data_IF_099277966559
#
_entry.id   IF_099277966559
#
_cell.length_a   1.000
_cell.length_b   1.000
_cell.length_c   1.000
_cell.angle_alpha   90.00
_cell.angle_beta   90.00
_cell.angle_gamma   90.00
#
_symmetry.space_group_name_H-M   'P 1'
#
loop_
_entity.id
_entity.type
_entity.pdbx_description
1 polymer ?
#
# COMPACT_ATOMS: atom_id res chain seq x y z
N UNK A 1 1.65 0.29 7.18
CA UNK A 1 2.50 0.39 7.61
C UNK A 1 2.38 1.17 9.18
N UNK A 2 2.17 -0.31 10.36
CA UNK A 2 2.10 0.04 11.36
C UNK A 2 3.48 -0.50 12.58
N UNK A 3 4.32 -1.30 12.27
CA UNK A 3 5.09 -1.61 13.35
C UNK A 3 5.98 -0.92 13.87
N UNK A 4 6.63 -0.24 12.78
CA UNK A 4 7.15 1.02 13.33
C UNK A 4 6.91 1.99 13.81
N UNK A 5 5.54 2.17 13.68
CA UNK A 5 4.95 3.36 14.22
C UNK A 5 4.31 3.04 15.79
N UNK A 6 4.51 2.04 16.36
CA UNK A 6 3.90 1.73 17.34
C UNK A 6 5.10 1.17 18.38
N UNK A 7 6.40 0.85 17.70
CA UNK A 7 7.94 1.16 18.43
C UNK A 7 8.03 2.51 18.94
N UNK A 8 8.18 3.34 17.49
CA UNK A 8 8.60 4.93 17.77
C UNK A 8 7.35 5.83 18.83
N UNK A 9 5.99 5.12 18.88
CA UNK A 9 4.89 5.69 19.56
C UNK A 9 5.43 5.50 20.97
N UNK A 10 6.24 3.94 21.34
CA UNK A 10 6.84 3.76 22.66
C UNK A 10 7.54 4.67 23.23
N UNK A 11 8.63 4.79 21.81
CA UNK A 11 9.56 5.06 22.31
C UNK A 11 9.57 6.79 23.36
N UNK A 12 8.09 7.72 21.81
CA UNK A 12 8.02 8.93 22.30
C UNK A 12 7.30 9.20 23.41
N UNK A 13 6.49 8.25 23.88
CA UNK A 13 5.95 8.45 25.16
C UNK A 13 7.11 8.29 26.10
N UNK A 14 7.83 7.22 26.21
CA UNK A 14 9.05 7.12 27.39
C UNK A 14 10.21 8.56 27.32
N UNK A 15 10.07 8.83 26.01
CA UNK A 15 10.50 10.45 26.14
C UNK A 15 10.24 11.23 26.77
N UNK A 16 8.51 11.43 26.22
CA UNK A 16 7.58 12.16 27.49
C UNK A 16 7.68 12.28 28.83
N UNK A 17 8.46 10.85 29.17
CA UNK A 17 8.55 10.55 30.84
C UNK A 17 7.11 9.66 31.52
N UNK A 18 6.30 9.17 30.66
CA UNK A 18 5.63 8.17 30.55
C UNK A 18 6.72 7.20 31.41
N UNK A 19 6.05 6.32 32.57
CA UNK A 19 7.17 5.66 33.07
C UNK A 19 6.97 4.06 32.18
N UNK A 20 5.85 4.22 31.34
CA UNK A 20 5.83 2.46 30.29
C UNK A 20 5.05 2.84 28.99
N UNK A 21 5.18 2.19 28.06
CA UNK A 21 4.00 2.07 27.04
C UNK A 21 2.82 2.16 27.39
N UNK A 22 1.85 2.83 26.85
CA UNK A 22 0.20 2.20 26.83
C UNK A 22 0.18 0.89 26.13
N UNK A 23 1.01 -0.27 26.23
CA UNK A 23 0.79 -1.14 25.37
C UNK A 23 1.95 -2.22 24.95
N UNK A 24 1.24 -2.95 26.18
CA UNK A 24 2.65 -3.91 26.62
C UNK A 24 3.64 -4.67 25.11
N UNK A 25 4.61 -4.66 24.84
CA UNK A 25 5.93 -4.82 23.89
C UNK A 25 5.70 -6.24 23.72
N UNK A 26 5.19 -6.47 22.78
CA UNK A 26 4.88 -8.02 22.25
C UNK A 26 6.42 -8.59 21.33
N UNK A 27 7.56 -9.04 21.64
CA UNK A 27 8.28 -9.19 20.33
C UNK A 27 8.02 -10.32 19.79
N UNK A 28 7.16 -11.54 20.25
CA UNK A 28 7.43 -12.77 19.36
C UNK A 28 5.80 -13.37 19.60
N UNK A 29 5.31 -13.56 18.50
CA UNK A 29 3.93 -14.20 18.66
C UNK A 29 3.79 -15.61 17.69
N UNK A 30 3.58 -16.88 18.13
CA UNK A 30 4.20 -17.81 18.20
C UNK A 30 2.62 -18.63 16.90
N UNK A 31 1.73 -17.43 17.48
CA UNK A 31 0.59 -17.69 16.83
C UNK A 31 0.42 -17.34 15.75
N UNK A 32 1.13 -16.46 14.77
CA UNK A 32 0.99 -15.93 13.98
C UNK A 32 1.60 -16.82 12.80
N UNK A 33 0.48 -17.15 11.59
CA UNK A 33 0.71 -18.37 10.41
C UNK A 33 2.14 -17.83 10.18
N UNK A 34 3.13 -18.91 9.25
CA UNK A 34 3.95 -18.64 8.31
C UNK A 34 2.90 -18.70 7.07
N UNK A 35 4.09 -17.38 6.46
CA UNK A 35 3.72 -16.93 4.82
C UNK A 35 3.78 -18.75 4.36
N UNK A 36 2.27 -18.98 3.62
CA UNK A 36 3.23 -20.11 2.15
C UNK A 36 4.31 -20.08 1.27
N UNK A 37 4.81 -20.81 1.29
CA UNK A 37 6.19 -21.18 -0.13
C UNK A 37 5.75 -20.39 -0.69
N UNK A 38 4.43 -20.27 -1.76
CA UNK A 38 4.75 -19.17 -3.11
C UNK A 38 4.38 -17.82 -2.57
N UNK A 39 3.68 -17.68 -1.56
CA UNK A 39 3.93 -16.13 -0.91
C UNK A 39 5.51 -15.54 -1.30
N UNK A 40 6.24 -16.68 -0.32
CA UNK A 40 7.56 -16.33 0.18
C UNK A 40 8.55 -16.71 -1.48
N UNK A 41 8.06 -16.97 -2.15
CA UNK A 41 9.28 -17.35 -3.79
C UNK A 41 8.41 -16.12 -4.51
N UNK A 42 7.56 -15.68 -4.20
CA UNK A 42 6.95 -14.39 -4.82
C UNK A 42 7.72 -13.23 -4.74
N UNK A 43 7.61 -13.04 -3.51
CA UNK A 43 8.39 -11.86 -2.73
C UNK A 43 9.68 -11.56 -3.28
N UNK A 44 10.85 -12.97 -2.95
CA UNK A 44 11.73 -13.07 -3.27
C UNK A 44 12.11 -12.64 -4.60
N UNK A 45 11.21 -13.33 -6.01
CA UNK A 45 11.71 -13.18 -6.99
C UNK A 45 11.37 -11.61 -7.59
N UNK A 46 10.20 -10.76 -6.51
CA UNK A 46 10.19 -8.88 -6.96
C UNK A 46 10.86 -8.58 -5.79
N UNK A 47 12.05 -8.81 -5.27
CA UNK A 47 13.13 -8.16 -5.06
C UNK A 47 14.26 -8.24 -5.49
N UNK A 48 14.68 -9.79 -6.08
CA UNK A 48 15.34 -9.79 -7.17
C UNK A 48 15.09 -9.19 -8.28
N UNK A 49 14.26 -8.50 -9.05
CA UNK A 49 13.81 -7.72 -10.52
C UNK A 49 14.81 -6.47 -10.06
N UNK A 50 15.34 -6.33 -8.59
CA UNK A 50 15.67 -4.77 -8.73
C UNK A 50 15.15 -3.83 -8.85
N UNK A 51 13.95 -3.29 -9.35
CA UNK A 51 13.10 -1.99 -10.26
C UNK A 51 13.78 -0.62 -9.57
N UNK A 52 14.62 -1.06 -8.34
CA UNK A 52 14.93 0.60 -7.93
C UNK A 52 16.64 0.62 -8.01
N UNK A 53 17.35 -0.03 -9.20
CA UNK A 53 18.76 0.24 -9.38
C UNK A 53 18.56 0.73 -10.15
N UNK A 54 17.93 2.01 -11.06
CA UNK A 54 17.80 3.00 -11.78
C UNK A 54 18.48 4.09 -11.13
N UNK A 55 18.62 4.94 -11.95
CA UNK A 55 18.15 7.04 -11.05
C UNK A 55 16.93 7.17 -11.37
N UNK A 56 16.45 6.98 -10.14
CA UNK A 56 15.14 7.44 -9.60
C UNK A 56 14.74 8.74 -9.06
N UNK A 57 14.55 9.56 -9.66
CA UNK A 57 13.75 10.80 -9.23
C UNK A 57 12.72 10.76 -8.21
N UNK A 58 13.11 11.07 -7.22
CA UNK A 58 11.88 11.34 -5.79
C UNK A 58 11.50 12.31 -6.13
N UNK A 59 9.83 12.02 -6.24
CA UNK A 59 9.18 13.21 -5.74
C UNK A 59 8.18 12.77 -5.11
N UNK A 60 8.18 14.63 -4.36
CA UNK A 60 6.83 14.77 -3.08
C UNK A 60 5.59 15.43 -3.49
N UNK A 61 4.61 14.57 -4.12
CA UNK A 61 3.38 14.70 -4.63
C UNK A 61 2.30 15.12 -3.56
N UNK A 62 2.13 16.43 -3.24
CA UNK A 62 1.10 16.65 -1.84
C UNK A 62 -0.21 16.58 -2.66
N UNK A 63 -1.53 15.98 -2.57
CA UNK A 63 -3.08 15.89 -2.83
C UNK A 63 -3.60 16.59 -2.47
N UNK A 64 -4.03 17.80 -2.60
CA UNK A 64 -4.85 18.12 -1.63
C UNK A 64 -6.23 17.89 -1.37
N UNK A 65 -6.56 17.69 -0.23
CA UNK A 65 -8.44 17.41 0.26
C UNK A 65 -9.57 17.58 -1.14
N UNK A 66 -9.72 19.09 -1.58
CA UNK A 66 -11.01 19.16 -2.39
C UNK A 66 -10.34 18.47 -3.49
N UNK A 67 -9.53 17.90 -4.03
CA UNK A 67 -9.03 17.23 -5.17
C UNK A 67 -9.16 15.43 -4.69
N UNK A 68 -8.85 15.18 -3.45
CA UNK A 68 -9.92 13.58 -2.84
C UNK A 68 -11.04 13.69 -3.07
N UNK A 69 -12.32 14.69 -2.55
CA UNK A 69 -13.29 14.92 -2.90
C UNK A 69 -13.72 14.47 -4.07
N UNK A 70 -13.07 15.65 -5.26
CA UNK A 70 -13.41 15.53 -6.41
C UNK A 70 -13.37 14.34 -6.97
N UNK A 71 -12.58 13.57 -6.87
CA UNK A 71 -11.81 11.71 -6.85
C UNK A 71 -13.23 11.33 -6.26
N UNK A 72 -13.46 11.19 -5.14
CA UNK A 72 -14.67 10.61 -4.01
C UNK A 72 -15.82 10.73 -5.12
N UNK A 73 -16.57 12.13 -5.47
CA UNK A 73 -17.70 12.41 -6.37
C UNK A 73 -17.69 11.56 -7.71
N UNK A 74 -16.66 12.13 -8.51
CA UNK A 74 -16.66 11.04 -9.77
C UNK A 74 -16.52 9.78 -9.61
N UNK A 75 -16.43 9.08 -8.52
CA UNK A 75 -16.09 7.61 -8.01
C UNK A 75 -17.30 7.24 -8.09
N UNK A 76 -18.31 7.48 -6.94
CA UNK A 76 -19.35 7.63 -6.57
C UNK A 76 -20.52 7.87 -7.71
N UNK A 77 -20.45 8.45 -8.45
CA UNK A 77 -21.23 8.77 -9.57
C UNK A 77 -21.17 7.51 -10.64
N UNK A 78 -19.83 6.94 -10.99
CA UNK A 78 -19.43 5.53 -12.18
C UNK A 78 -20.17 4.86 -11.49
N UNK A 79 -20.01 4.20 -10.06
CA UNK A 79 -19.97 2.93 -9.69
C UNK A 79 -20.99 2.67 -8.49
N UNK A 80 -21.89 3.59 -8.99
CA UNK A 80 -23.69 3.48 -8.27
C UNK A 80 -23.18 3.58 -6.69
N UNK A 81 -22.06 4.36 -6.08
CA UNK A 81 -22.39 4.56 -4.58
C UNK A 81 -21.55 3.32 -4.01
N UNK A 82 -20.38 2.41 -4.47
CA UNK A 82 -19.71 1.41 -3.69
C UNK A 82 -18.88 2.10 -3.22
N UNK A 83 -18.51 1.54 -1.99
CA UNK A 83 -17.41 2.18 -1.14
C UNK A 83 -15.77 1.83 -1.87
N UNK A 84 -15.14 3.18 -1.46
CA UNK A 84 -13.86 3.26 -1.64
C UNK A 84 -13.18 3.84 -0.87
N UNK A 85 -12.20 3.86 -0.14
CA UNK A 85 -11.16 4.17 0.20
C UNK A 85 -10.48 5.26 -0.19
N UNK A 86 -10.41 6.80 0.48
CA UNK A 86 -9.15 7.49 0.13
C UNK A 86 -7.96 7.17 -0.42
N UNK A 87 -7.29 6.10 -0.11
CA UNK A 87 -5.85 5.33 -0.37
C UNK A 87 -6.05 4.78 -1.80
N UNK A 88 -7.11 4.31 -1.48
CA UNK A 88 -7.80 3.66 -3.23
C UNK A 88 -7.82 4.59 -4.54
N UNK A 89 -8.37 5.66 -4.03
CA UNK A 89 -8.80 6.82 -5.05
C UNK A 89 -7.50 7.51 -5.51
N UNK A 90 -6.96 7.57 -4.14
CA UNK A 90 -5.57 8.41 -4.75
C UNK A 90 -4.64 7.27 -5.66
N UNK A 91 -4.24 5.97 -4.66
CA UNK A 91 -3.53 5.24 -5.27
C UNK A 91 -3.98 5.04 -7.01
N UNK A 92 -5.28 4.50 -7.48
CA UNK A 92 -5.58 4.58 -8.62
C UNK A 92 -5.33 5.73 -9.78
N UNK A 93 -5.55 7.22 -8.99
CA UNK A 93 -5.02 8.21 -10.17
C UNK A 93 -3.39 7.96 -10.01
N UNK A 94 -2.68 8.13 -9.04
CA UNK A 94 -1.40 7.91 -9.19
C UNK A 94 -0.70 6.67 -9.84
N UNK A 95 -1.36 5.41 -10.35
CA UNK A 95 -1.43 4.53 -11.32
C UNK A 95 -1.35 5.40 -12.80
N UNK A 96 -2.51 6.04 -12.86
CA UNK A 96 -2.92 6.28 -13.97
C UNK A 96 -2.19 7.38 -14.84
N UNK A 97 -1.60 8.42 -13.57
CA UNK A 97 -0.73 9.71 -13.91
C UNK A 97 0.46 8.92 -14.52
N UNK A 98 1.04 7.77 -13.60
CA UNK A 98 2.46 7.52 -14.04
C UNK A 98 2.37 6.46 -15.61
N UNK A 99 1.20 5.93 -15.78
CA UNK A 99 1.09 4.94 -16.83
C UNK A 99 1.08 5.90 -17.93
N UNK A 100 0.18 6.83 -17.90
CA UNK A 100 0.57 8.05 -19.06
C UNK A 100 1.07 9.15 -19.38
N UNK A 101 2.34 8.89 -18.22
CA UNK A 101 3.47 10.22 -18.37
C UNK A 101 4.57 9.14 -19.17
N UNK A 102 4.49 7.68 -18.99
CA UNK A 102 5.60 6.66 -19.53
C UNK A 102 5.41 6.74 -20.83
N UNK A 103 4.06 6.87 -21.21
CA UNK A 103 3.53 6.42 -22.60
C UNK A 103 4.40 5.00 -23.34
N UNK A 104 3.65 4.13 -22.61
CA UNK A 104 4.53 2.75 -23.49
C UNK A 104 3.66 2.18 -23.72
N UNK A 105 3.76 1.38 -24.90
CA UNK A 105 2.74 0.68 -25.98
C UNK A 105 1.32 -0.19 -25.20
N UNK A 106 0.16 0.43 -25.70
CA UNK A 106 -1.20 0.07 -25.00
C UNK A 106 -1.07 -1.31 -24.44
N UNK A 107 -0.47 -2.31 -25.01
CA UNK A 107 -0.55 -3.55 -24.50
C UNK A 107 0.64 -4.09 -23.82
N UNK A 108 1.52 -3.09 -22.98
CA UNK A 108 2.08 -3.10 -22.32
C UNK A 108 1.80 -3.57 -20.98
N UNK A 109 2.13 -4.47 -19.96
CA UNK A 109 1.77 -4.85 -18.76
C UNK A 109 2.35 -3.89 -17.81
N UNK A 110 1.72 -3.43 -17.26
CA UNK A 110 1.84 -2.23 -16.21
C UNK A 110 1.25 -3.16 -14.34
N UNK A 111 2.41 -2.96 -14.03
CA UNK A 111 2.17 -3.46 -12.20
C UNK A 111 1.80 -1.97 -11.60
N UNK A 112 0.67 -2.41 -10.68
CA UNK A 112 0.45 -1.37 -9.07
C UNK A 112 1.19 -2.12 -8.06
N UNK A 113 2.00 -2.35 -7.20
CA UNK A 113 2.39 -3.19 -6.12
C UNK A 113 1.95 -1.94 -4.75
N UNK A 114 1.42 -1.98 -4.31
CA UNK A 114 1.41 -2.03 -2.51
C UNK A 114 1.41 -2.98 -1.53
N UNK A 115 1.73 -2.47 -0.20
CA UNK A 115 1.92 -2.90 1.14
C UNK A 115 0.57 -3.04 1.80
N UNK A 116 -0.33 -4.33 2.14
CA UNK A 116 -1.17 -3.90 3.21
C UNK A 116 -0.69 -4.51 4.13
N UNK A 117 -1.71 -3.91 5.69
CA UNK A 117 -1.55 -4.46 7.06
C UNK A 117 -2.37 -5.26 7.51
N UNK A 118 -2.07 -6.54 7.46
CA UNK A 118 -2.73 -7.91 8.12
C UNK A 118 -2.72 -8.54 9.45
N UNK A 119 -2.34 -7.35 10.34
CA UNK A 119 -2.57 -7.55 11.79
C UNK A 119 -3.42 -7.83 12.15
N UNK A 120 -4.81 -7.56 12.07
CA UNK A 120 -6.13 -7.80 12.21
C UNK A 120 -6.56 -9.11 11.49
N UNK A 121 -6.30 -9.33 10.28
CA UNK A 121 -6.53 -10.92 9.73
C UNK A 121 -5.95 -11.69 10.15
N UNK A 122 -4.25 -11.63 10.81
CA UNK A 122 -3.75 -12.87 11.82
C UNK A 122 -3.99 -12.93 13.24
N UNK A 123 -4.27 -12.33 13.50
CA UNK A 123 -4.78 -12.38 14.96
C UNK A 123 -3.99 -11.83 15.54
N UNK A 124 -2.49 -11.23 15.28
CA UNK A 124 -1.55 -10.47 15.87
C UNK A 124 -1.99 -9.95 17.23
N UNK A 125 -1.04 -10.18 18.25
CA UNK A 125 -1.30 -9.42 19.66
C UNK A 125 -1.25 -7.68 19.12
N UNK A 126 -1.46 -7.06 19.75
CA UNK A 126 -2.11 -5.36 19.94
C UNK A 126 -0.65 -5.05 20.12
N UNK A 127 0.54 -5.87 20.95
CA UNK A 127 1.50 -5.10 20.68
C UNK A 127 2.36 -5.56 20.41
N UNK A 128 2.44 -6.40 19.25
CA UNK A 128 3.84 -7.11 18.27
C UNK A 128 4.38 -6.31 17.51
N UNK A 129 5.79 -6.11 17.82
CA UNK A 129 6.37 -5.22 16.89
C UNK A 129 6.87 -5.43 15.74
N UNK A 130 6.60 -6.92 15.26
CA UNK A 130 7.30 -7.51 14.69
C UNK A 130 6.25 -7.44 12.96
N UNK A 131 6.89 -6.96 11.67
CA UNK A 131 6.03 -6.93 10.44
C UNK A 131 4.80 -8.41 10.21
N UNK A 132 3.76 -7.84 10.20
CA UNK A 132 2.79 -8.38 9.21
C UNK A 132 2.01 -7.77 8.21
N UNK A 133 2.83 -8.21 7.31
CA UNK A 133 2.23 -6.59 5.82
C UNK A 133 2.57 -7.83 4.66
N UNK A 134 1.25 -7.85 3.57
CA UNK A 134 1.80 -8.76 2.16
C UNK A 134 1.65 -8.27 1.60
N UNK A 135 2.64 -7.97 0.23
CA UNK A 135 2.53 -7.30 -0.84
C UNK A 135 0.93 -7.70 -1.97
N UNK A 136 0.41 -6.68 -1.89
CA UNK A 136 -0.90 -6.89 -3.34
C UNK A 136 -0.47 -6.25 -4.35
N UNK A 137 -0.79 -7.12 -5.53
CA UNK A 137 -0.57 -6.56 -6.43
C UNK A 137 -1.51 -6.29 -7.68
N UNK A 138 -1.51 -5.64 -8.84
CA UNK A 138 -2.53 -5.57 -9.78
C UNK A 138 -1.82 -5.16 -11.26
N UNK A 139 -2.34 -6.00 -11.82
CA UNK A 139 -1.83 -5.68 -13.37
C UNK A 139 -2.72 -6.30 -14.16
N UNK A 140 -2.43 -4.59 -15.16
CA UNK A 140 -3.18 -4.33 -16.13
C UNK A 140 -2.48 -3.97 -17.69
N UNK A 141 -3.16 -3.82 -18.26
CA UNK A 141 -2.35 -3.42 -19.54
C UNK A 141 -2.40 -1.77 -19.92
N UNK A 142 -1.19 -1.06 -19.97
CA UNK A 142 -0.71 0.39 -20.56
C UNK A 142 -2.72 0.85 -20.43
N UNK A 143 -2.83 1.08 -21.63
CA UNK A 143 -3.82 1.36 -22.66
C UNK A 143 -5.41 1.49 -21.40
N UNK A 144 -5.94 0.17 -20.89
CA UNK A 144 -6.52 0.22 -20.17
C UNK A 144 -6.63 1.36 -18.62
N UNK A 145 -5.06 0.81 -18.02
CA UNK A 145 -4.67 1.91 -16.99
C UNK A 145 -4.90 3.32 -17.33
N UNK A 146 -4.18 4.23 -18.31
CA UNK A 146 -4.26 5.03 -18.82
C UNK A 146 -5.57 5.87 -19.17
N UNK A 147 -6.40 5.67 -20.27
CA UNK A 147 -7.66 5.58 -20.49
C UNK A 147 -8.74 5.46 -19.69
N UNK A 148 -9.02 4.43 -19.14
CA UNK A 148 -9.91 3.57 -18.28
C UNK A 148 -10.99 2.49 -19.11
N UNK A 149 -11.34 1.75 -19.29
CA UNK A 149 -11.86 0.76 -19.65
C UNK A 149 -13.33 1.58 -20.23
N UNK A 150 -12.99 1.72 -21.28
CA UNK A 150 -14.05 2.39 -22.29
C UNK A 150 -15.06 1.47 -23.07
N UNK A 151 -15.94 0.73 -22.23
CA UNK A 151 -16.87 -0.23 -22.84
C UNK A 151 -18.04 0.76 -23.06
N UNK A 152 -18.26 0.82 -24.43
CA UNK A 152 -19.53 1.49 -24.95
C UNK A 152 -21.04 0.41 -23.94
#
# INVERSE_FOLDING_TARGET
MKPRSQFLQAVGKLAGGLPSPSVAPVRWDGSLPSLPPSVLEAQEHMLSLDPLNGDLATLDITIPLESIDQIRSNFSGRFHGQPCTTFEEVLAVLWRCRTRAIRLDPETPVLLMFVADVRKHVGAKKGYYGNCIIDQFVVATSGAVADGTSRT
#
